data_IF_135327882288
#
_entry.id   IF_135327882288
#
_cell.length_a   1.000
_cell.length_b   1.000
_cell.length_c   1.000
_cell.angle_alpha   90.00
_cell.angle_beta   90.00
_cell.angle_gamma   90.00
#
_symmetry.space_group_name_H-M   'P 1'
#
loop_
_entity.id
_entity.type
_entity.pdbx_description
1 polymer ?
#
# COMPACT_ATOMS: atom_id res chain seq x y z
N UNK A 1 -3.92 50.49 36.35
CA UNK A 1 -3.71 50.53 35.36
C UNK A 1 -3.90 49.97 34.36
N UNK A 2 -5.18 50.14 33.51
CA UNK A 2 -5.76 49.21 32.16
C UNK A 2 -4.54 48.70 30.88
N UNK A 3 -4.24 48.07 31.20
CA UNK A 3 -3.15 47.43 29.96
C UNK A 3 -4.18 47.14 28.57
N UNK A 4 -4.80 48.39 28.42
CA UNK A 4 -5.63 48.24 26.57
C UNK A 4 -4.33 48.14 25.62
N UNK A 5 -3.89 46.45 25.54
CA UNK A 5 -3.10 45.96 24.22
C UNK A 5 -3.47 46.24 22.96
N UNK A 6 -3.32 46.60 22.27
CA UNK A 6 -3.70 47.24 20.86
C UNK A 6 -3.26 45.80 19.67
N UNK A 7 -4.59 45.03 19.62
CA UNK A 7 -4.01 43.61 18.95
C UNK A 7 -3.56 44.06 17.58
N UNK A 8 -3.01 43.74 17.01
CA UNK A 8 -2.23 43.37 15.85
C UNK A 8 -2.85 42.76 15.17
N UNK A 9 -3.36 42.49 13.99
CA UNK A 9 -3.40 41.38 13.15
C UNK A 9 -2.46 40.34 12.55
N UNK A 10 -2.25 39.12 12.58
CA UNK A 10 -1.05 38.24 12.26
C UNK A 10 0.10 38.56 10.69
N UNK A 11 1.00 38.35 11.01
CA UNK A 11 2.15 38.46 9.74
C UNK A 11 2.21 37.22 9.38
N UNK A 12 1.80 36.40 8.24
CA UNK A 12 1.79 34.86 7.89
C UNK A 12 3.54 35.37 7.73
N UNK A 13 4.25 34.56 7.62
CA UNK A 13 5.86 33.79 7.34
C UNK A 13 6.05 32.78 6.28
N UNK A 14 5.55 31.60 6.54
CA UNK A 14 5.27 30.72 5.90
C UNK A 14 4.59 29.38 5.89
N UNK A 15 4.05 28.68 5.59
CA UNK A 15 3.09 27.82 5.96
C UNK A 15 2.80 27.55 7.53
N UNK A 16 2.22 27.70 8.28
CA UNK A 16 1.70 27.62 9.43
C UNK A 16 2.50 28.57 10.53
N UNK A 17 3.21 29.59 10.05
CA UNK A 17 4.29 30.28 10.49
C UNK A 17 2.96 31.64 11.07
N UNK A 18 2.83 32.25 12.02
CA UNK A 18 2.50 33.72 12.07
C UNK A 18 4.00 34.26 13.45
N UNK A 19 3.94 35.44 13.16
CA UNK A 19 4.75 36.65 14.23
C UNK A 19 3.30 37.63 14.38
N UNK A 20 3.43 37.39 15.70
CA UNK A 20 3.17 38.83 16.34
C UNK A 20 3.94 39.63 17.22
N UNK A 21 3.68 40.87 16.94
CA UNK A 21 4.62 41.88 17.45
C UNK A 21 3.83 42.25 18.72
N UNK A 22 4.08 42.11 20.06
CA UNK A 22 3.45 42.36 21.16
C UNK A 22 3.91 43.68 21.66
N UNK A 23 3.21 44.99 21.81
CA UNK A 23 3.81 46.43 22.30
C UNK A 23 3.74 46.10 23.59
N UNK A 24 4.01 47.11 24.57
CA UNK A 24 4.13 47.55 25.95
C UNK A 24 4.37 48.49 26.00
N UNK A 25 4.27 49.57 26.97
CA UNK A 25 5.04 50.72 28.06
C UNK A 25 5.38 50.54 28.91
N UNK A 26 6.46 50.67 29.47
CA UNK A 26 7.27 50.64 30.52
C UNK A 26 7.99 51.77 30.61
N UNK A 27 7.71 52.57 31.74
CA UNK A 27 8.39 53.84 31.95
C UNK A 27 8.04 54.81 30.91
N UNK A 28 7.19 54.76 29.84
CA UNK A 28 6.55 55.55 28.70
C UNK A 28 7.78 55.44 27.96
N UNK A 29 8.40 54.26 27.75
CA UNK A 29 9.07 53.51 26.41
C UNK A 29 8.30 52.65 25.84
N UNK A 30 8.16 53.21 24.74
CA UNK A 30 7.42 51.79 23.89
C UNK A 30 7.99 50.57 23.46
N UNK A 31 8.28 49.47 24.37
CA UNK A 31 8.89 48.11 23.89
C UNK A 31 7.95 47.31 23.27
N UNK A 32 8.89 46.70 21.98
CA UNK A 32 8.19 45.47 21.09
C UNK A 32 8.86 44.40 21.11
N UNK A 33 8.21 43.25 21.77
CA UNK A 33 9.01 41.90 20.70
C UNK A 33 7.96 41.03 20.39
N UNK A 34 9.19 40.08 19.60
CA UNK A 34 8.05 39.50 18.62
C UNK A 34 7.75 38.08 19.29
N UNK A 35 6.62 37.45 19.46
CA UNK A 35 6.02 36.43 19.43
C UNK A 35 5.93 35.19 18.45
N UNK A 36 6.78 34.15 18.21
CA UNK A 36 6.19 33.49 17.20
C UNK A 36 5.31 32.18 17.69
N UNK A 37 4.24 32.20 17.13
CA UNK A 37 3.07 31.34 16.89
C UNK A 37 3.40 30.44 16.35
N UNK A 38 3.88 29.23 16.51
CA UNK A 38 3.76 28.11 15.41
C UNK A 38 2.78 27.32 15.67
N UNK A 39 1.74 27.26 14.49
CA UNK A 39 0.57 26.09 14.24
C UNK A 39 1.14 24.86 13.97
N UNK A 40 0.94 23.67 15.13
CA UNK A 40 1.31 22.60 14.96
C UNK A 40 0.18 22.17 14.07
N UNK A 41 1.09 21.33 13.01
CA UNK A 41 0.38 20.43 12.03
C UNK A 41 -0.41 19.40 12.53
N UNK A 42 -1.90 18.77 12.61
CA UNK A 42 -2.22 17.63 13.32
C UNK A 42 -2.95 16.75 12.27
N UNK A 43 -3.26 17.31 11.41
CA UNK A 43 -4.11 16.67 10.12
C UNK A 43 -3.31 15.19 9.62
N UNK A 44 -3.51 14.50 9.29
CA UNK A 44 -2.51 13.56 8.59
C UNK A 44 -2.89 13.65 6.65
N UNK A 45 -1.53 12.82 6.13
CA UNK A 45 -2.09 13.02 4.67
C UNK A 45 -3.47 12.46 4.21
N UNK A 46 -3.97 12.71 3.14
CA UNK A 46 -4.62 12.13 2.79
C UNK A 46 -3.86 11.13 0.93
N UNK A 47 -4.05 9.90 1.10
CA UNK A 47 -4.17 8.91 -0.11
C UNK A 47 -5.21 9.22 -1.06
N UNK A 48 -5.21 9.56 -2.09
CA UNK A 48 -5.79 9.47 -3.57
C UNK A 48 -5.41 8.18 -4.54
N UNK A 49 -6.44 8.09 -5.23
CA UNK A 49 -6.17 6.62 -5.90
C UNK A 49 -5.44 5.14 -5.42
N UNK A 50 -5.79 5.18 -4.17
CA UNK A 50 -5.79 3.72 -3.37
C UNK A 50 -5.95 2.61 -4.17
N UNK A 51 -4.94 1.35 -4.68
CA UNK A 51 -5.46 0.39 -5.31
C UNK A 51 -6.59 -0.50 -4.57
N UNK A 52 -7.34 -1.10 -5.70
CA UNK A 52 -8.31 -2.06 -4.99
C UNK A 52 -7.59 -3.15 -4.98
N UNK A 53 -8.06 -4.13 -4.25
CA UNK A 53 -7.80 -5.65 -4.11
C UNK A 53 -7.74 -6.54 -5.54
N UNK A 54 -6.49 -6.97 -5.94
CA UNK A 54 -6.26 -7.69 -7.09
C UNK A 54 -6.05 -9.77 -6.60
N UNK A 55 -7.05 -10.07 -7.68
CA UNK A 55 -7.18 -11.39 -7.30
C UNK A 55 -7.00 -11.96 -8.80
N UNK A 56 -6.18 -13.16 -9.13
CA UNK A 56 -6.04 -13.39 -10.07
C UNK A 56 -5.79 -15.02 -10.05
N UNK A 57 -6.45 -15.72 -10.88
CA UNK A 57 -6.88 -17.37 -10.75
C UNK A 57 -5.74 -17.75 -12.16
N UNK A 58 -4.64 -18.01 -11.71
CA UNK A 58 -3.42 -18.73 -12.65
C UNK A 58 -3.75 -19.81 -13.52
N UNK A 59 -3.84 -20.28 -13.97
CA UNK A 59 -4.39 -21.88 -15.06
C UNK A 59 -2.73 -22.25 -15.38
N UNK A 60 -2.25 -21.66 -15.27
CA UNK A 60 -0.13 -21.96 -15.90
C UNK A 60 0.14 -22.80 -14.90
N UNK A 61 1.28 -23.14 -15.11
CA UNK A 61 2.44 -24.19 -14.00
C UNK A 61 3.39 -23.00 -13.72
N UNK A 62 3.33 -21.79 -14.01
CA UNK A 62 4.17 -20.69 -13.31
C UNK A 62 4.22 -20.70 -12.04
N UNK A 63 5.30 -20.36 -11.70
CA UNK A 63 5.35 -20.26 -9.58
C UNK A 63 5.34 -18.87 -9.73
N UNK A 64 5.34 -17.85 -10.79
CA UNK A 64 5.59 -16.60 -10.11
C UNK A 64 5.15 -15.66 -11.13
N UNK A 65 4.40 -14.79 -10.81
CA UNK A 65 3.82 -13.52 -11.70
C UNK A 65 3.81 -12.50 -11.51
N UNK A 66 4.12 -11.70 -12.25
CA UNK A 66 4.61 -10.24 -12.44
C UNK A 66 3.10 -9.48 -12.34
N UNK A 67 3.01 -8.81 -11.06
CA UNK A 67 1.88 -7.86 -10.80
C UNK A 67 2.05 -6.52 -10.85
N UNK A 68 0.88 -5.61 -11.55
CA UNK A 68 1.44 -4.13 -11.59
C UNK A 68 0.39 -3.32 -11.45
N UNK A 69 0.41 -2.21 -10.63
CA UNK A 69 -0.91 -1.22 -10.23
C UNK A 69 -0.28 -0.02 -10.30
N UNK A 70 -0.89 0.49 -9.99
CA UNK A 70 -1.10 2.32 -10.01
C UNK A 70 -0.60 2.42 -8.54
N UNK A 71 0.67 3.42 -8.41
CA UNK A 71 1.23 3.43 -7.05
C UNK A 71 0.28 4.52 -6.52
N UNK A 72 -0.39 4.65 -5.53
CA UNK A 72 -1.41 5.85 -4.67
C UNK A 72 -0.49 7.14 -4.51
N UNK A 73 -0.99 8.32 -4.54
CA UNK A 73 -1.08 9.29 -4.03
C UNK A 73 -0.52 10.00 -3.11
N UNK A 74 -0.11 10.29 -1.95
CA UNK A 74 -0.61 11.28 -0.58
C UNK A 74 -0.35 12.67 -0.90
N UNK A 75 -1.35 13.59 -0.25
CA UNK A 75 -0.96 14.91 0.01
C UNK A 75 -1.43 15.53 0.87
N UNK A 76 -0.96 16.78 1.48
CA UNK A 76 -1.52 16.77 2.30
C UNK A 76 -1.95 18.42 2.74
N UNK A 77 -2.33 19.11 3.46
CA UNK A 77 -3.09 20.00 3.89
C UNK A 77 -1.80 21.18 3.90
N UNK A 78 -0.74 21.04 4.78
CA UNK A 78 0.43 21.88 4.66
C UNK A 78 0.88 22.70 3.56
N UNK A 79 0.75 21.74 2.02
CA UNK A 79 1.16 21.90 1.21
C UNK A 79 2.61 21.81 0.56
N UNK A 80 3.50 21.04 1.47
CA UNK A 80 4.35 20.02 1.71
C UNK A 80 4.23 18.40 1.47
N UNK A 81 4.68 18.11 0.35
CA UNK A 81 4.49 16.37 -0.44
C UNK A 81 4.84 15.84 0.75
N UNK A 82 3.99 14.67 1.30
CA UNK A 82 4.43 14.13 2.54
C UNK A 82 5.60 12.75 1.62
N UNK A 83 5.81 12.27 2.67
CA UNK A 83 6.99 10.76 2.24
C UNK A 83 5.78 9.84 2.30
N UNK A 84 6.19 9.12 1.43
CA UNK A 84 5.08 7.80 0.88
C UNK A 84 6.63 6.77 0.76
N UNK A 85 6.07 5.66 1.95
CA UNK A 85 6.90 4.01 1.61
C UNK A 85 5.94 3.14 1.30
N UNK A 86 6.30 2.37 0.67
CA UNK A 86 5.44 0.35 0.64
C UNK A 86 6.25 -0.33 0.73
N UNK A 87 5.79 -1.79 1.25
CA UNK A 87 6.67 -2.81 1.73
C UNK A 87 6.77 -3.90 0.69
N UNK A 88 6.08 -3.12 -0.61
CA UNK A 88 6.11 -3.99 -1.99
C UNK A 88 5.81 -3.24 -3.32
N UNK A 89 6.55 -3.59 -4.47
CA UNK A 89 6.42 -3.00 -5.11
C UNK A 89 6.07 -3.25 -6.63
N UNK A 90 5.11 -2.09 -7.28
CA UNK A 90 4.21 -2.46 -8.44
C UNK A 90 5.41 -3.39 -9.19
N UNK A 91 4.82 -3.97 -10.54
CA UNK A 91 5.84 -5.15 -11.21
C UNK A 91 6.90 -5.69 -10.67
N UNK A 92 6.84 -6.09 -9.21
CA UNK A 92 7.17 -7.11 -8.66
C UNK A 92 6.87 -8.43 -9.23
N UNK A 93 7.59 -9.82 -9.13
CA UNK A 93 6.85 -11.12 -8.58
C UNK A 93 6.64 -11.29 -7.72
N UNK A 94 5.68 -12.40 -7.81
CA UNK A 94 4.71 -12.78 -6.59
C UNK A 94 4.69 -14.63 -6.74
N UNK A 95 4.84 -15.12 -5.86
CA UNK A 95 4.60 -16.71 -5.59
C UNK A 95 3.27 -17.42 -6.11
N UNK A 96 2.87 -18.00 -6.62
CA UNK A 96 1.26 -18.96 -7.00
C UNK A 96 1.59 -20.21 -6.43
N UNK A 97 0.33 -20.38 -5.66
CA UNK A 97 -0.29 -19.74 -4.85
C UNK A 97 0.06 -18.75 -3.80
N UNK A 98 -0.80 -17.52 -3.98
CA UNK A 98 -0.02 -16.85 -2.43
C UNK A 98 -1.05 -15.55 -1.97
N UNK A 99 -1.24 -15.25 -0.72
CA UNK A 99 -1.79 -14.26 -0.65
C UNK A 99 -1.29 -12.99 0.04
N UNK A 100 -0.76 -11.64 -0.41
CA UNK A 100 0.04 -10.46 0.12
C UNK A 100 -0.56 -9.10 0.40
N UNK A 101 -0.30 -8.90 1.40
CA UNK A 101 -0.91 -7.41 1.37
C UNK A 101 0.03 -6.57 1.00
N UNK A 102 -0.43 -5.45 0.78
CA UNK A 102 0.66 -4.00 0.06
C UNK A 102 0.11 -3.03 0.74
N UNK A 103 0.82 -2.48 1.48
CA UNK A 103 0.74 -1.36 2.62
C UNK A 103 1.68 -0.04 2.05
N UNK A 104 0.78 0.52 1.91
CA UNK A 104 1.38 2.35 1.29
C UNK A 104 1.35 3.20 2.29
N UNK A 105 2.55 4.04 3.28
CA UNK A 105 2.61 4.63 4.28
C UNK A 105 2.77 6.13 3.93
N UNK A 106 2.28 7.21 4.06
CA UNK A 106 2.82 8.53 4.01
C UNK A 106 2.95 9.18 5.07
N UNK A 107 4.08 9.61 5.72
CA UNK A 107 4.57 10.43 6.77
C UNK A 107 4.71 12.69 6.15
N UNK A 108 3.77 13.14 7.43
CA UNK A 108 4.43 14.61 6.67
C UNK A 108 5.24 14.88 7.14
N UNK A 109 5.47 16.27 7.38
CA UNK A 109 6.48 16.95 7.84
C UNK A 109 6.32 17.23 9.50
N UNK A 110 5.30 17.15 9.81
CA UNK A 110 4.65 17.08 11.09
C UNK A 110 4.91 16.07 11.93
N UNK A 111 5.38 15.16 11.28
CA UNK A 111 5.42 13.71 11.66
C UNK A 111 3.36 12.64 11.78
N UNK A 112 2.75 13.38 10.81
CA UNK A 112 1.66 12.90 11.21
C UNK A 112 1.39 11.63 9.94
N UNK A 113 0.37 10.15 10.28
CA UNK A 113 0.47 9.11 9.45
C UNK A 113 -0.95 8.97 8.87
N UNK A 114 -0.49 8.41 7.51
CA UNK A 114 -1.88 7.54 6.64
C UNK A 114 -1.45 6.35 6.18
N UNK A 115 -2.13 5.60 6.40
CA UNK A 115 -1.79 4.61 5.24
C UNK A 115 -2.68 3.70 4.54
N UNK A 116 -2.39 3.82 3.71
CA UNK A 116 -3.62 3.01 1.99
C UNK A 116 -3.24 1.62 2.19
N UNK A 117 -4.09 0.35 1.89
CA UNK A 117 -3.91 -1.09 2.02
C UNK A 117 -4.54 -1.30 0.74
N UNK A 118 -4.40 -2.58 0.61
CA UNK A 118 -4.86 -3.42 -0.42
C UNK A 118 -4.11 -4.81 -0.96
N UNK A 119 -5.34 -6.07 -0.68
CA UNK A 119 -4.38 -7.45 -0.97
C UNK A 119 -4.03 -8.17 -2.69
N UNK A 120 -3.31 -8.60 -3.11
CA UNK A 120 -2.87 -9.62 -4.14
C UNK A 120 -2.89 -10.87 -3.89
N UNK A 121 -4.04 -11.63 -4.12
CA UNK A 121 -4.72 -13.11 -4.14
C UNK A 121 -4.28 -13.57 -5.21
N UNK A 122 -3.50 -15.02 -5.22
CA UNK A 122 -2.89 -15.67 -6.44
C UNK A 122 -3.33 -17.17 -6.43
N UNK A 123 -4.45 -17.46 -7.00
CA UNK A 123 -4.58 -18.81 -6.71
C UNK A 123 -4.28 -19.27 -7.58
N UNK A 124 -4.35 -20.78 -7.56
CA UNK A 124 -3.97 -22.00 -8.37
C UNK A 124 -5.44 -22.27 -9.33
N UNK A 125 -5.40 -22.52 -10.39
CA UNK A 125 -6.84 -23.32 -10.80
C UNK A 125 -5.67 -24.50 -11.40
N UNK A 126 -6.24 -25.54 -10.87
CA UNK A 126 -5.57 -26.50 -12.19
C UNK A 126 -6.75 -26.99 -12.66
N UNK A 127 -6.72 -26.60 -14.54
CA UNK A 127 -7.74 -26.85 -15.21
C UNK A 127 -7.84 -28.32 -15.76
N UNK A 128 -9.18 -28.48 -16.41
CA UNK A 128 -9.11 -29.87 -16.73
C UNK A 128 -8.41 -30.95 -17.54
N UNK A 129 -7.30 -30.62 -17.43
CA UNK A 129 -5.71 -30.91 -18.43
C UNK A 129 -4.90 -31.70 -17.40
N UNK A 130 -4.30 -30.49 -16.13
CA UNK A 130 -3.59 -30.89 -14.86
C UNK A 130 -4.38 -31.91 -14.32
N UNK A 131 -5.62 -31.99 -14.36
CA UNK A 131 -6.49 -32.90 -13.45
C UNK A 131 -6.21 -34.42 -14.22
N UNK A 132 -6.02 -34.13 -15.91
CA UNK A 132 -6.52 -35.63 -16.51
C UNK A 132 -4.39 -36.43 -16.52
N UNK A 133 -3.57 -35.18 -16.36
CA UNK A 133 -1.93 -35.59 -16.44
C UNK A 133 -2.36 -36.36 -14.76
N UNK A 134 -2.63 -35.80 -13.63
CA UNK A 134 -2.48 -36.41 -12.45
C UNK A 134 -3.77 -37.72 -12.00
N UNK A 135 -4.64 -37.84 -12.99
CA UNK A 135 -5.30 -38.67 -13.44
C UNK A 135 -4.70 -40.03 -14.35
N UNK A 136 -3.80 -39.71 -14.99
CA UNK A 136 -2.84 -40.45 -15.30
C UNK A 136 -1.90 -40.69 -14.84
N UNK A 137 -0.91 -40.29 -13.79
CA UNK A 137 -0.03 -41.23 -12.78
C UNK A 137 -1.27 -41.52 -11.82
N UNK A 138 -1.92 -41.25 -11.15
CA UNK A 138 -2.61 -42.20 -10.22
C UNK A 138 -3.11 -43.72 -10.81
N UNK A 139 -3.43 -43.86 -12.16
CA UNK A 139 -4.02 -44.76 -13.14
C UNK A 139 -2.59 -45.32 -12.92
N UNK A 140 -1.63 -44.82 -13.75
CA UNK A 140 0.18 -45.46 -13.58
C UNK A 140 0.29 -46.49 -12.59
N UNK A 141 0.14 -45.68 -11.52
CA UNK A 141 0.46 -45.68 -9.91
C UNK A 141 -0.23 -47.44 -9.59
N UNK A 142 -1.98 -47.13 -9.74
CA UNK A 142 -2.39 -48.40 -9.57
C UNK A 142 -2.20 -49.44 -10.79
N UNK A 143 -1.73 -49.20 -11.72
CA UNK A 143 -1.06 -50.50 -13.01
C UNK A 143 -0.21 -51.09 -12.47
N UNK A 144 1.10 -50.38 -11.54
CA UNK A 144 2.17 -50.96 -11.19
C UNK A 144 1.63 -51.45 -10.05
N UNK A 145 0.29 -51.48 -9.47
CA UNK A 145 0.03 -52.70 -8.38
C UNK A 145 -0.27 -53.96 -8.66
N UNK A 146 -0.26 -54.07 -9.78
CA UNK A 146 -0.51 -55.45 -10.19
C UNK A 146 -1.94 -55.40 -10.95
N UNK A 147 -2.96 -54.43 -11.24
CA UNK A 147 -4.29 -54.77 -11.68
C UNK A 147 -4.30 -54.94 -12.55
N UNK A 148 -4.53 -55.96 -13.35
CA UNK A 148 -4.79 -56.25 -14.75
C UNK A 148 -5.82 -55.28 -15.71
N UNK A 149 -6.48 -55.48 -15.27
CA UNK A 149 -7.68 -53.99 -15.54
C UNK A 149 -7.11 -52.67 -16.10
N UNK A 150 -6.47 -52.11 -14.87
CA UNK A 150 -6.01 -51.43 -14.91
C UNK A 150 -4.81 -50.70 -15.79
N UNK A 151 -3.56 -51.88 -15.53
CA UNK A 151 -2.74 -52.57 -17.02
C UNK A 151 -3.00 -51.93 -17.96
N UNK A 152 -4.00 -52.54 -18.72
CA UNK A 152 -5.04 -52.69 -20.02
C UNK A 152 -5.34 -51.06 -20.74
N UNK A 153 -5.71 -50.41 -19.18
CA UNK A 153 -6.16 -49.02 -19.65
C UNK A 153 -5.39 -47.99 -19.67
N UNK A 154 -3.89 -48.52 -18.67
CA UNK A 154 -2.41 -47.54 -18.71
C UNK A 154 -2.22 -47.40 -20.34
N UNK A 155 -1.88 -48.91 -21.01
CA UNK A 155 -1.04 -49.12 -22.46
C UNK A 155 -2.54 -48.09 -23.33
N UNK A 156 -3.64 -48.50 -23.29
CA UNK A 156 -4.43 -47.59 -24.48
C UNK A 156 -4.18 -46.15 -24.26
N UNK A 157 -4.07 -45.37 -23.18
CA UNK A 157 -3.94 -43.79 -22.94
C UNK A 157 -2.76 -44.21 -23.35
N UNK A 158 -1.90 -44.29 -23.32
CA UNK A 158 0.14 -44.11 -23.60
C UNK A 158 -0.28 -44.29 -24.72
N UNK A 159 -0.91 -45.25 -25.94
CA UNK A 159 -1.04 -45.43 -27.19
C UNK A 159 -1.42 -43.85 -28.33
N UNK A 160 -2.54 -43.61 -27.54
CA UNK A 160 -3.59 -42.24 -28.18
C UNK A 160 -2.97 -40.58 -28.28
N UNK A 161 -1.74 -40.55 -27.04
CA UNK A 161 -0.86 -39.51 -27.30
C UNK A 161 0.03 -39.76 -27.94
#
# INVERSE_FOLDING_TARGET
>A
MLIKGRKRSPLRLSHNTYKMIVQYFILNVLLATIATAAVVDTEPPVFTDCPKDIMIDDNTITDNIRINWKRPTATDNSGVPPSVTSNRQAGALFPVPSSFEVLYKAIDAAGNEATCTFRITLKRTYTTYMKKIALIDKLQAIGNQGNLFLMALVIKVNVLN
#
